data_IF_882570674163
#
_entry.id   IF_882570674163
#
_cell.length_a   1.000
_cell.length_b   1.000
_cell.length_c   1.000
_cell.angle_alpha   90.00
_cell.angle_beta   90.00
_cell.angle_gamma   90.00
#
_symmetry.space_group_name_H-M   'P 1'
#
loop_
_entity.id
_entity.type
_entity.pdbx_description
1 polymer ?
#
# COMPACT_ATOMS: atom_id res chain seq x y z
N UNK A 1 9.40 -16.43 10.02
CA UNK A 1 9.85 -15.05 9.92
C UNK A 1 8.64 -14.90 11.22
N UNK A 2 9.32 -13.73 12.22
CA UNK A 2 8.63 -13.09 12.98
C UNK A 2 8.15 -11.59 12.56
N UNK A 3 6.78 -11.31 13.38
CA UNK A 3 6.26 -9.75 12.52
C UNK A 3 7.72 -8.74 12.86
N UNK A 4 8.95 -9.09 13.73
CA UNK A 4 9.54 -8.01 13.60
C UNK A 4 10.80 -8.22 13.10
N UNK A 5 10.90 -9.58 12.85
CA UNK A 5 12.30 -9.68 11.01
C UNK A 5 11.59 -9.37 10.07
N UNK A 6 10.38 -9.40 10.05
CA UNK A 6 9.50 -8.82 8.82
C UNK A 6 10.26 -7.39 8.87
N UNK A 7 9.74 -6.44 10.00
CA UNK A 7 9.71 -5.22 9.88
C UNK A 7 10.65 -4.66 9.83
N UNK A 8 11.86 -5.31 10.29
CA UNK A 8 13.81 -5.07 10.17
C UNK A 8 13.46 -5.51 8.65
N UNK A 9 13.68 -6.60 8.18
CA UNK A 9 14.24 -6.44 6.80
C UNK A 9 13.52 -5.26 5.53
N UNK A 10 12.12 -4.92 6.08
CA UNK A 10 11.50 -4.24 5.34
C UNK A 10 12.06 -3.00 5.52
N UNK A 11 12.51 -2.41 6.79
CA UNK A 11 13.76 -1.15 6.80
C UNK A 11 15.02 -1.43 5.94
N UNK A 12 15.61 -2.32 6.36
CA UNK A 12 16.68 -2.62 5.44
C UNK A 12 16.86 -2.36 3.98
N UNK A 13 15.44 -2.74 3.42
CA UNK A 13 14.90 -2.94 2.50
C UNK A 13 15.02 -1.24 1.51
N UNK A 14 14.71 -0.23 2.29
CA UNK A 14 14.79 1.37 1.77
C UNK A 14 15.96 1.70 2.57
N UNK A 15 16.11 1.32 3.66
CA UNK A 15 17.06 2.31 4.67
C UNK A 15 18.76 1.43 4.50
N UNK A 16 19.91 1.64 4.46
CA UNK A 16 21.12 1.17 4.63
C UNK A 16 21.30 0.56 6.36
N UNK A 17 20.49 1.20 7.11
CA UNK A 17 20.67 0.16 8.40
C UNK A 17 19.47 1.09 9.44
N UNK A 18 18.89 0.24 10.09
CA UNK A 18 17.98 0.28 11.39
C UNK A 18 18.80 1.97 11.90
N UNK A 19 19.82 2.02 12.03
CA UNK A 19 19.90 3.24 13.10
C UNK A 19 19.57 4.53 12.28
N UNK A 20 19.90 4.29 10.33
CA UNK A 20 19.62 5.31 9.48
C UNK A 20 17.70 5.97 9.80
N UNK A 21 16.84 5.01 9.76
CA UNK A 21 16.18 5.06 9.76
C UNK A 21 15.39 5.94 11.09
N UNK A 22 15.75 5.18 12.49
CA UNK A 22 15.35 5.66 13.61
C UNK A 22 15.96 7.13 13.76
N UNK A 23 17.13 7.46 13.22
CA UNK A 23 17.99 8.71 13.08
C UNK A 23 16.19 9.59 11.87
N UNK A 24 15.72 8.88 10.76
CA UNK A 24 15.22 10.04 10.03
C UNK A 24 13.73 10.18 10.92
N UNK A 25 13.19 9.60 12.40
CA UNK A 25 12.01 9.75 12.25
C UNK A 25 12.19 10.23 13.96
N UNK A 26 13.57 10.70 14.22
CA UNK A 26 13.87 11.05 15.44
C UNK A 26 13.65 10.12 16.20
N UNK A 27 13.85 8.93 16.32
CA UNK A 27 13.13 7.98 17.72
C UNK A 27 14.52 7.60 18.00
N UNK A 28 14.58 7.56 19.63
CA UNK A 28 16.11 6.56 19.70
C UNK A 28 16.68 5.14 19.15
N UNK A 29 17.71 5.22 18.87
CA UNK A 29 17.64 3.62 18.69
C UNK A 29 17.32 2.75 19.85
N UNK A 30 17.32 2.66 20.77
CA UNK A 30 17.60 1.78 21.89
C UNK A 30 15.82 1.88 21.90
N UNK A 31 14.80 2.67 21.55
CA UNK A 31 14.02 2.47 21.22
C UNK A 31 13.09 1.46 20.37
N UNK A 32 13.80 1.69 19.35
CA UNK A 32 13.91 0.80 18.00
C UNK A 32 14.19 -0.76 18.39
N UNK A 33 15.42 -0.53 19.19
CA UNK A 33 15.77 -2.41 19.58
C UNK A 33 14.68 -2.96 20.82
N UNK A 34 14.39 -2.26 21.82
CA UNK A 34 13.54 -2.79 22.57
C UNK A 34 11.99 -3.71 21.78
N UNK A 35 11.98 -2.67 20.61
CA UNK A 35 10.58 -2.97 19.69
C UNK A 35 10.97 -4.29 19.59
N UNK A 36 11.84 -4.79 18.91
CA UNK A 36 12.59 -5.74 18.21
C UNK A 36 13.07 -6.83 19.19
N UNK A 37 13.12 -6.16 19.98
CA UNK A 37 13.76 -7.77 21.56
C UNK A 37 12.50 -8.12 22.30
N UNK A 38 11.29 -7.34 22.78
CA UNK A 38 10.08 -7.77 23.35
C UNK A 38 8.83 -7.65 22.42
N UNK A 39 8.87 -7.16 21.01
CA UNK A 39 7.55 -7.47 20.46
C UNK A 39 7.26 -6.07 19.90
N UNK A 40 6.39 -6.35 18.76
CA UNK A 40 5.64 -4.78 18.45
C UNK A 40 4.28 -5.01 18.99
N UNK A 41 3.80 -6.01 19.32
CA UNK A 41 2.35 -5.80 20.12
C UNK A 41 2.86 -4.90 21.74
N UNK A 42 4.14 -5.41 22.19
CA UNK A 42 4.44 -4.48 23.50
C UNK A 42 4.72 -3.31 23.57
N UNK A 43 4.93 -2.76 22.32
CA UNK A 43 5.14 -1.17 21.92
C UNK A 43 3.89 -0.42 22.05
N UNK A 44 4.20 1.11 22.84
CA UNK A 44 3.55 2.07 22.54
C UNK A 44 2.89 2.34 21.29
N UNK A 45 1.74 2.56 21.20
CA UNK A 45 0.33 2.99 19.76
C UNK A 45 1.39 4.14 19.13
N UNK A 46 1.78 5.08 20.00
CA UNK A 46 2.60 6.46 19.57
C UNK A 46 3.92 5.95 18.92
N UNK A 47 4.60 5.29 19.22
CA UNK A 47 6.11 4.61 18.63
C UNK A 47 5.23 3.58 17.50
N UNK A 48 4.60 2.68 17.35
CA UNK A 48 3.93 1.98 16.20
C UNK A 48 3.62 2.83 15.05
N UNK A 49 2.59 3.82 15.22
CA UNK A 49 2.22 4.55 14.61
C UNK A 49 3.29 5.67 13.69
N UNK A 50 4.52 6.21 14.29
CA UNK A 50 5.57 6.75 13.89
C UNK A 50 6.35 6.08 12.81
N UNK A 51 6.53 4.49 13.07
CA UNK A 51 6.62 3.86 12.23
C UNK A 51 6.32 3.09 11.38
N UNK A 52 5.04 3.31 11.37
CA UNK A 52 4.04 3.12 10.38
C UNK A 52 4.03 4.02 9.13
N UNK A 53 3.50 5.44 9.91
CA UNK A 53 3.60 6.55 8.81
C UNK A 53 4.93 6.98 8.15
N UNK A 54 6.16 6.30 9.11
CA UNK A 54 7.45 6.56 7.80
C UNK A 54 7.37 5.95 6.94
N UNK A 55 7.46 4.18 7.05
CA UNK A 55 7.30 3.28 6.42
C UNK A 55 6.62 3.36 4.84
N UNK A 56 5.18 4.29 5.65
CA UNK A 56 3.87 4.05 4.69
C UNK A 56 2.98 2.66 4.32
N UNK A 57 3.13 1.91 5.60
CA UNK A 57 2.65 0.87 5.83
C UNK A 57 1.16 0.76 6.77
N UNK A 58 0.39 -0.07 6.65
CA UNK A 58 -0.74 -0.40 7.25
C UNK A 58 -0.46 -0.42 8.72
N UNK A 59 -1.27 0.07 9.75
CA UNK A 59 -0.78 -0.18 11.41
C UNK A 59 -1.73 -1.39 11.82
N UNK A 60 -2.33 -1.38 10.94
CA UNK A 60 -3.62 -2.66 11.29
C UNK A 60 -3.34 -4.16 10.77
N UNK A 61 -2.50 -4.56 9.83
CA UNK A 61 -1.68 -5.58 9.02
C UNK A 61 -0.58 -5.32 9.95
N UNK A 62 0.13 -4.39 10.34
CA UNK A 62 1.44 -4.80 10.97
C UNK A 62 0.75 -5.24 12.19
N UNK A 63 -0.07 -4.94 13.08
CA UNK A 63 -0.70 -5.69 14.35
C UNK A 63 -0.79 -6.89 14.44
N UNK A 64 -1.34 -7.19 13.16
CA UNK A 64 -1.80 -8.87 12.49
C UNK A 64 -0.37 -9.37 12.18
N UNK A 65 0.96 -8.82 12.32
CA UNK A 65 1.92 -9.39 11.94
C UNK A 65 2.38 -9.35 10.15
N UNK A 66 2.24 -8.68 9.42
CA UNK A 66 1.76 -8.47 8.18
C UNK A 66 2.55 -7.13 7.72
N UNK A 67 3.25 -7.19 6.44
CA UNK A 67 3.91 -5.70 6.42
C UNK A 67 2.81 -5.42 4.96
N UNK A 68 1.99 -4.67 4.98
CA UNK A 68 1.12 -4.14 3.61
C UNK A 68 1.44 -2.80 3.49
N UNK A 69 2.13 -2.26 2.44
CA UNK A 69 2.00 -0.83 2.24
C UNK A 69 1.06 0.01 1.94
N UNK A 70 0.45 0.98 1.99
CA UNK A 70 -0.62 1.76 1.88
C UNK A 70 -0.12 2.61 1.08
N UNK A 71 -0.58 2.35 -0.19
CA UNK A 71 -0.94 3.25 -1.34
C UNK A 71 -1.55 4.54 -1.25
N UNK A 72 -0.33 5.55 -0.91
CA UNK A 72 -1.53 6.84 -0.96
C UNK A 72 -1.12 7.44 -2.53
N UNK A 73 -2.99 8.24 -2.85
CA UNK A 73 -3.26 8.14 -4.29
C UNK A 73 -2.63 10.11 -3.98
N UNK A 74 -1.26 9.76 -4.54
CA UNK A 74 -0.92 11.46 -4.45
C UNK A 74 -1.09 11.90 -6.06
N UNK A 75 -1.04 10.99 -6.90
CA UNK A 75 -1.55 11.36 -8.11
C UNK A 75 -2.48 11.87 -8.62
N UNK A 76 -2.41 13.15 -9.49
CA UNK A 76 -3.48 13.77 -9.82
C UNK A 76 -4.09 13.73 -11.32
N UNK A 77 -3.23 12.27 -11.35
CA UNK A 77 -3.45 11.52 -13.07
C UNK A 77 -4.56 10.73 -12.79
N UNK A 78 -5.45 10.80 -13.81
CA UNK A 78 -6.66 9.53 -14.00
C UNK A 78 -5.83 8.00 -14.07
N UNK A 79 -4.90 8.23 -15.07
CA UNK A 79 -4.23 7.08 -15.53
C UNK A 79 -4.24 6.60 -14.62
N UNK A 80 -3.17 7.01 -13.35
CA UNK A 80 -2.70 6.24 -12.27
C UNK A 80 -4.01 5.57 -11.37
N UNK A 81 -5.10 6.16 -11.48
CA UNK A 81 -5.82 6.14 -10.31
C UNK A 81 -6.42 4.88 -10.89
N UNK A 82 -6.68 5.35 -12.13
CA UNK A 82 -7.25 4.00 -13.10
C UNK A 82 -6.62 2.49 -13.02
N UNK A 83 -4.98 2.95 -13.03
CA UNK A 83 -4.17 1.20 -13.06
C UNK A 83 -4.49 0.79 -11.79
N UNK A 84 -4.89 1.81 -10.54
CA UNK A 84 -4.88 1.22 -9.08
C UNK A 84 -5.95 0.50 -9.27
N UNK A 85 -7.06 0.80 -9.42
CA UNK A 85 -8.90 0.39 -9.31
C UNK A 85 -8.08 -1.58 -10.07
N UNK A 86 -7.31 -1.25 -11.36
CA UNK A 86 -7.56 -2.35 -12.51
C UNK A 86 -6.77 -3.34 -11.54
N UNK A 87 -5.80 -3.02 -10.89
CA UNK A 87 -4.97 -3.87 -9.85
C UNK A 87 -5.65 -4.49 -8.59
N UNK A 88 -6.35 -3.52 -8.19
CA UNK A 88 -7.35 -3.83 -7.20
C UNK A 88 -8.58 -4.46 -7.57
N UNK A 89 -9.14 -4.86 -8.76
CA UNK A 89 -9.94 -5.60 -9.64
C UNK A 89 -9.53 -7.03 -9.88
N UNK A 90 -8.54 -7.01 -9.99
CA UNK A 90 -7.54 -7.97 -10.55
C UNK A 90 -7.10 -9.01 -8.77
N UNK A 91 -7.14 -8.24 -7.94
CA UNK A 91 -6.67 -8.93 -7.07
C UNK A 91 -7.14 -9.63 -5.79
N UNK A 92 -8.63 -9.38 -5.97
CA UNK A 92 -9.89 -9.66 -4.58
C UNK A 92 -10.48 -11.07 -5.62
N UNK A 93 -10.14 -11.59 -4.36
CA UNK A 93 -10.78 -13.13 -5.23
C UNK A 93 -12.37 -13.33 -5.30
N UNK A 94 -13.22 -12.54 -4.10
CA UNK A 94 -14.69 -12.44 -3.54
C UNK A 94 -15.27 -11.59 -3.85
N UNK A 95 -14.76 -10.67 -5.13
CA UNK A 95 -15.24 -9.46 -5.89
C UNK A 95 -16.99 -9.69 -6.08
N UNK A 96 -18.09 -8.64 -5.78
CA UNK A 96 -19.12 -8.81 -6.09
C UNK A 96 -19.64 -8.11 -6.70
N UNK A 97 -20.51 -8.50 -7.86
CA UNK A 97 -21.56 -6.86 -8.72
C UNK A 97 -22.72 -7.55 -7.99
N UNK A 98 -23.42 -6.53 -8.01
CA UNK A 98 -25.12 -6.40 -7.34
C UNK A 98 -25.14 -7.77 -6.99
N UNK A 99 -24.59 -8.05 -5.84
CA UNK A 99 -24.79 -9.15 -4.77
C UNK A 99 -24.27 -10.44 -5.14
N UNK A 100 -23.83 -10.68 -6.62
CA UNK A 100 -23.32 -11.81 -7.17
C UNK A 100 -21.84 -11.69 -7.20
N UNK A 101 -21.24 -13.01 -6.99
CA UNK A 101 -20.07 -13.38 -7.61
C UNK A 101 -19.80 -13.00 -8.66
N UNK A 102 -18.76 -11.93 -9.42
CA UNK A 102 -18.53 -12.00 -10.73
C UNK A 102 -17.52 -12.99 -11.52
N UNK A 103 -17.55 -13.33 -12.70
CA UNK A 103 -17.14 -13.79 -13.57
C UNK A 103 -15.93 -14.11 -13.88
N UNK A 104 -15.05 -14.84 -14.14
CA UNK A 104 -13.67 -14.53 -14.49
C UNK A 104 -13.83 -13.38 -16.02
N UNK A 105 -15.01 -13.81 -16.78
CA UNK A 105 -15.50 -13.25 -18.35
C UNK A 105 -15.85 -11.12 -17.68
N UNK A 106 -16.78 -11.47 -16.84
CA UNK A 106 -17.03 -10.08 -16.24
C UNK A 106 -16.15 -9.78 -15.67
N UNK A 107 -15.12 -9.76 -14.93
CA UNK A 107 -14.04 -9.09 -14.53
C UNK A 107 -13.15 -8.43 -15.34
N UNK A 108 -12.79 -9.34 -16.51
CA UNK A 108 -12.31 -9.52 -17.84
C UNK A 108 -12.62 -8.12 -18.48
N UNK A 109 -13.95 -8.08 -18.55
CA UNK A 109 -14.77 -6.85 -19.99
C UNK A 109 -14.83 -5.58 -18.61
N UNK A 110 -14.69 -5.74 -17.46
CA UNK A 110 -14.66 -4.43 -16.62
C UNK A 110 -13.44 -4.15 -16.73
N UNK A 111 -12.12 -4.45 -16.85
CA UNK A 111 -10.91 -4.32 -16.94
C UNK A 111 -10.54 -3.64 -18.15
N UNK A 112 -11.34 -4.18 -19.49
CA UNK A 112 -11.36 -3.66 -20.37
C UNK A 112 -11.93 -2.48 -20.95
N UNK A 113 -12.87 -2.36 -20.02
CA UNK A 113 -13.79 -0.76 -20.25
C UNK A 113 -13.32 0.19 -19.97
N UNK A 114 -12.56 0.25 -18.51
CA UNK A 114 -11.42 0.63 -18.07
C UNK A 114 -10.84 1.66 -18.65
N UNK A 115 -9.69 0.60 -19.38
CA UNK A 115 -9.03 1.15 -20.57
C UNK A 115 -9.54 1.73 -21.36
N UNK A 116 -10.72 1.44 -21.87
CA UNK A 116 -11.63 1.81 -23.46
C UNK A 116 -11.95 3.61 -22.49
N UNK A 117 -12.34 3.55 -21.47
CA UNK A 117 -12.63 4.76 -20.85
C UNK A 117 -12.32 5.93 -21.28
N UNK A 118 -10.60 5.01 -20.64
CA UNK A 118 -10.01 6.56 -20.53
C UNK A 118 -9.54 6.89 -22.08
N UNK A 119 -8.64 5.94 -22.94
CA UNK A 119 -8.85 6.31 -23.94
C UNK A 119 -9.60 7.06 -25.08
N UNK A 120 -10.98 6.71 -24.70
CA UNK A 120 -12.14 7.75 -25.42
C UNK A 120 -11.69 8.96 -24.91
N UNK A 121 -11.63 9.46 -23.85
CA UNK A 121 -11.80 10.95 -23.23
C UNK A 121 -10.00 11.62 -23.69
N UNK A 122 -9.42 10.59 -23.45
CA UNK A 122 -7.93 11.43 -24.20
C UNK A 122 -8.10 11.37 -25.86
N UNK A 123 -8.66 10.66 -26.94
CA UNK A 123 -8.99 11.56 -27.85
C UNK A 123 -9.96 12.63 -28.08
N UNK A 124 -11.04 12.55 -27.31
CA UNK A 124 -12.40 13.67 -26.85
C UNK A 124 -10.90 14.67 -27.28
N UNK A 125 -10.61 14.18 -25.97
CA UNK A 125 -9.69 16.14 -25.73
C UNK A 125 -8.94 16.36 -26.76
N UNK A 126 -8.21 15.88 -27.21
CA UNK A 126 -6.67 16.04 -28.22
C UNK A 126 -7.68 16.26 -29.33
N UNK A 127 -8.93 16.32 -29.57
CA UNK A 127 -9.76 16.60 -31.14
C UNK A 127 -10.21 17.98 -30.71
N UNK A 128 -10.74 18.14 -29.03
CA UNK A 128 -11.22 19.68 -28.93
C UNK A 128 -10.26 20.76 -28.60
N UNK A 129 -8.79 19.95 -28.81
CA UNK A 129 -7.75 20.95 -28.75
C UNK A 129 -6.79 21.24 -29.81
N UNK A 130 -7.56 21.16 -30.71
CA UNK A 130 -7.35 21.73 -32.01
C UNK A 130 -7.40 23.00 -32.62
#
# INVERSE_FOLDING_TARGET
MTPEEKLKNYILSSYRSVHEFTQSIDMPYGTMASIFKRGISNSSVTNIIKICSALEISTDELANGNIVPIIKTTSTKVEDIIERIKHEISSIDDLTLDDKPISESERCSILISLDLIVEFEKRRKRMVNI
#
